data_IF_686879818867
#
_entry.id   IF_686879818867
#
_cell.length_a   1.000
_cell.length_b   1.000
_cell.length_c   1.000
_cell.angle_alpha   90.00
_cell.angle_beta   90.00
_cell.angle_gamma   90.00
#
_symmetry.space_group_name_H-M   'P 1'
#
loop_
_entity.id
_entity.type
_entity.pdbx_description
1 polymer ?
#
# COMPACT_ATOMS: atom_id res chain seq x y z
N UNK A 1 -12.91 -14.98 10.33
CA UNK A 1 -12.26 -15.30 11.66
C UNK A 1 -12.30 -14.24 12.62
N UNK A 2 -12.26 -14.69 13.90
CA UNK A 2 -12.37 -14.34 15.25
C UNK A 2 -10.97 -13.79 15.07
N UNK A 3 -10.49 -12.55 15.37
CA UNK A 3 -9.63 -11.60 14.99
C UNK A 3 -8.31 -11.98 16.14
N UNK A 4 -8.75 -12.63 17.70
CA UNK A 4 -8.33 -12.95 18.32
C UNK A 4 -7.64 -14.57 18.46
N UNK A 5 -8.60 -15.35 18.13
CA UNK A 5 -8.13 -16.58 17.69
C UNK A 5 -7.49 -16.81 16.01
N UNK A 6 -7.46 -16.08 15.37
CA UNK A 6 -6.19 -15.82 14.41
C UNK A 6 -4.96 -15.26 14.62
N UNK A 7 -5.12 -14.56 15.37
CA UNK A 7 -3.24 -13.70 15.68
C UNK A 7 -3.03 -14.44 16.86
N UNK A 8 -3.82 -15.33 17.72
CA UNK A 8 -3.24 -16.45 18.91
C UNK A 8 -2.36 -17.25 18.34
N UNK A 9 -3.14 -18.05 17.13
CA UNK A 9 -3.13 -19.18 16.50
C UNK A 9 -1.86 -18.78 15.68
N UNK A 10 -1.30 -17.77 14.85
CA UNK A 10 -0.19 -17.24 14.52
C UNK A 10 0.67 -16.74 15.83
N UNK A 11 0.39 -16.56 16.92
CA UNK A 11 1.43 -15.43 17.74
C UNK A 11 2.59 -17.12 18.47
N UNK A 12 1.62 -18.38 18.60
CA UNK A 12 2.01 -19.32 19.14
C UNK A 12 2.73 -20.73 18.26
N UNK A 13 2.16 -20.91 16.61
CA UNK A 13 2.33 -22.10 15.95
C UNK A 13 2.74 -20.97 14.31
N UNK A 14 2.90 -20.17 14.07
CA UNK A 14 2.80 -19.07 12.58
C UNK A 14 3.92 -18.76 12.13
N UNK A 15 4.08 -18.26 11.15
CA UNK A 15 5.14 -17.79 10.51
C UNK A 15 4.97 -16.21 11.40
N UNK A 16 6.12 -15.75 11.64
CA UNK A 16 6.27 -14.21 12.15
C UNK A 16 5.69 -14.23 13.25
N UNK A 17 5.56 -14.97 14.42
CA UNK A 17 5.28 -15.15 15.78
C UNK A 17 5.78 -13.55 16.00
N UNK A 18 6.41 -12.94 15.75
CA UNK A 18 6.43 -11.86 16.92
C UNK A 18 5.75 -10.75 16.01
N UNK A 19 5.60 -10.47 15.02
CA UNK A 19 4.63 -9.51 14.31
C UNK A 19 3.26 -10.42 14.85
N UNK A 20 2.61 -11.10 14.75
CA UNK A 20 1.78 -11.63 15.35
C UNK A 20 1.00 -11.32 16.94
N UNK A 21 2.20 -11.54 17.67
CA UNK A 21 2.16 -11.06 19.14
C UNK A 21 1.85 -9.75 19.20
N UNK A 22 2.72 -8.95 18.25
CA UNK A 22 2.35 -7.47 18.34
C UNK A 22 0.57 -7.14 17.88
N UNK A 23 0.47 -7.29 16.72
CA UNK A 23 -0.61 -7.28 16.40
C UNK A 23 -2.31 -7.91 17.45
N UNK A 24 -1.59 -8.80 18.56
CA UNK A 24 -2.80 -9.59 19.27
C UNK A 24 -2.81 -8.46 20.49
N UNK A 25 -2.09 -7.76 20.79
CA UNK A 25 -1.73 -6.84 21.66
C UNK A 25 -2.50 -5.65 21.91
N UNK A 26 -2.00 -5.22 20.39
CA UNK A 26 -2.64 -3.83 19.72
C UNK A 26 -4.45 -4.22 19.46
N UNK A 27 -5.10 -5.52 19.33
CA UNK A 27 -6.10 -6.04 19.11
C UNK A 27 -7.09 -5.66 20.24
N UNK A 28 -6.25 -6.38 21.57
CA UNK A 28 -6.73 -6.36 23.07
C UNK A 28 -6.94 -4.58 23.83
N UNK A 29 -5.62 -3.83 23.35
CA UNK A 29 -5.79 -2.62 23.16
C UNK A 29 -7.24 -1.91 22.74
N UNK A 30 -7.60 -2.21 21.13
CA UNK A 30 -8.37 -1.66 20.21
C UNK A 30 -9.58 -1.89 20.70
N UNK A 31 -9.93 -3.65 21.30
CA UNK A 31 -10.95 -4.03 21.81
C UNK A 31 -11.58 -2.84 22.92
N UNK A 32 -10.53 -2.33 24.23
CA UNK A 32 -10.78 -1.80 25.05
C UNK A 32 -10.80 -0.07 24.64
N UNK A 33 -10.01 0.38 24.08
CA UNK A 33 -10.73 1.67 23.75
C UNK A 33 -11.74 1.92 22.99
N UNK A 34 -12.34 0.94 22.04
CA UNK A 34 -13.22 1.43 20.92
C UNK A 34 -14.66 0.52 21.71
N UNK A 35 -14.08 0.11 23.02
CA UNK A 35 -15.58 -0.46 23.78
C UNK A 35 -16.42 -1.89 22.45
N UNK A 36 -15.71 -2.45 21.64
CA UNK A 36 -15.75 -3.57 21.16
C UNK A 36 -16.13 -4.65 21.91
N UNK A 37 -16.46 -5.74 21.46
CA UNK A 37 -16.65 -7.30 21.63
C UNK A 37 -15.61 -7.97 21.12
N UNK A 38 -15.61 -9.05 21.31
CA UNK A 38 -14.73 -9.84 20.58
C UNK A 38 -15.30 -10.86 19.48
N UNK A 39 -16.96 -10.84 20.07
CA UNK A 39 -17.81 -11.28 18.77
C UNK A 39 -17.21 -10.39 17.44
N UNK A 40 -17.45 -8.75 17.36
CA UNK A 40 -17.36 -8.17 16.51
C UNK A 40 -16.12 -8.10 15.99
N UNK A 41 -14.85 -8.42 16.46
CA UNK A 41 -13.38 -7.77 15.87
C UNK A 41 -13.61 -9.37 15.07
N UNK A 42 -14.25 -9.01 13.51
CA UNK A 42 -14.40 -10.39 12.59
C UNK A 42 -12.48 -9.79 11.76
N UNK A 43 -11.81 -11.01 11.03
CA UNK A 43 -10.30 -10.47 10.73
C UNK A 43 -10.78 -10.96 9.68
N UNK A 44 -9.48 -11.26 8.58
CA UNK A 44 -8.74 -12.07 7.63
C UNK A 44 -8.01 -13.30 8.53
N UNK A 45 -7.27 -14.38 8.30
CA UNK A 45 -7.30 -15.58 8.56
C UNK A 45 -5.48 -14.92 9.60
N UNK A 46 -4.95 -13.55 8.96
CA UNK A 46 -4.21 -13.19 9.46
C UNK A 46 -4.34 -11.77 10.36
N UNK A 47 -5.14 -11.23 10.32
CA UNK A 47 -5.57 -10.36 11.65
C UNK A 47 -5.95 -9.15 10.67
N UNK A 48 -5.76 -9.37 9.23
CA UNK A 48 -6.15 -7.85 8.70
C UNK A 48 -7.57 -7.50 8.42
N UNK A 49 -8.65 -6.42 8.98
CA UNK A 49 -9.91 -6.69 9.10
C UNK A 49 -10.75 -5.02 8.23
N UNK A 50 -11.45 -5.28 7.96
CA UNK A 50 -12.61 -4.00 7.47
C UNK A 50 -12.37 -3.82 5.96
N UNK A 51 -13.28 -2.70 5.51
CA UNK A 51 -13.15 -2.54 3.99
C UNK A 51 -11.72 -2.48 3.45
N UNK A 52 -10.65 -2.07 4.21
CA UNK A 52 -9.56 -1.85 3.96
C UNK A 52 -8.03 -2.71 4.26
N UNK A 53 -8.57 -3.65 4.91
CA UNK A 53 -7.96 -4.66 5.51
C UNK A 53 -6.52 -4.34 6.62
N UNK A 54 -7.21 -3.41 7.31
CA UNK A 54 -6.15 -2.76 8.42
C UNK A 54 -5.80 -4.15 9.62
N UNK A 55 -4.68 -3.85 9.54
CA UNK A 55 -4.23 -4.55 10.80
C UNK A 55 -4.09 -3.48 12.75
N UNK A 56 -4.47 -4.32 13.50
CA UNK A 56 -4.40 -3.87 14.68
C UNK A 56 -3.84 -2.15 14.81
N UNK A 57 -2.36 -2.36 14.74
CA UNK A 57 -1.22 -1.79 14.52
C UNK A 57 -1.41 -0.25 13.82
N UNK A 58 -2.29 -0.79 12.31
CA UNK A 58 -2.17 0.33 11.60
C UNK A 58 -3.68 0.71 11.92
N UNK A 59 -4.59 0.64 12.54
CA UNK A 59 -5.71 1.14 12.96
C UNK A 59 -5.22 2.23 14.25
N UNK A 60 -4.24 1.34 15.17
CA UNK A 60 -4.07 2.53 16.51
C UNK A 60 -3.11 3.75 15.58
N UNK A 61 -2.64 3.16 14.67
CA UNK A 61 -1.50 4.70 14.60
C UNK A 61 -2.17 5.71 12.79
N UNK A 62 -3.34 5.07 12.35
CA UNK A 62 -4.17 5.58 11.05
C UNK A 62 -5.76 6.03 11.11
N UNK A 63 -6.56 5.28 11.93
CA UNK A 63 -7.56 5.45 12.02
C UNK A 63 -8.38 6.38 12.78
N UNK A 64 -8.84 7.12 11.25
CA UNK A 64 -9.92 7.95 11.49
C UNK A 64 -11.41 8.03 11.55
N UNK A 65 -12.45 8.70 12.30
CA UNK A 65 -13.85 9.15 12.21
C UNK A 65 -13.86 9.64 10.78
N UNK A 66 -14.20 9.46 9.74
CA UNK A 66 -14.20 9.80 8.94
C UNK A 66 -15.87 10.22 8.62
N UNK A 67 -16.94 10.10 8.82
CA UNK A 67 -18.30 10.36 9.23
C UNK A 67 -18.55 11.40 9.91
N UNK A 68 -17.88 11.35 10.88
CA UNK A 68 -18.00 12.25 12.02
C UNK A 68 -19.35 11.67 13.47
N UNK A 69 -19.60 10.58 13.04
CA UNK A 69 -20.59 9.95 13.84
C UNK A 69 -19.77 9.93 15.31
N UNK A 70 -18.21 10.00 15.66
CA UNK A 70 -17.77 10.05 16.98
C UNK A 70 -17.06 8.44 17.13
N UNK A 71 -17.04 7.41 15.82
CA UNK A 71 -16.28 6.73 16.17
C UNK A 71 -15.52 6.05 15.14
N UNK A 72 -14.46 5.28 15.17
CA UNK A 72 -13.67 4.60 13.93
C UNK A 72 -14.05 3.05 13.19
N UNK A 73 -15.12 3.09 12.55
CA UNK A 73 -15.81 1.59 12.12
C UNK A 73 -15.27 1.34 10.87
N UNK A 74 -13.97 0.86 10.49
CA UNK A 74 -13.52 -0.22 9.78
C UNK A 74 -14.39 -0.98 8.85
N UNK A 75 -15.10 -1.73 9.93
CA UNK A 75 -15.97 -2.88 9.21
C UNK A 75 -16.92 -2.17 8.62
N UNK A 76 -18.02 -1.32 9.22
CA UNK A 76 -19.17 -0.74 8.45
C UNK A 76 -19.55 0.75 7.98
N UNK A 77 -18.42 1.29 8.00
CA UNK A 77 -18.24 2.54 7.56
C UNK A 77 -17.56 2.76 6.45
N UNK A 78 -17.57 2.99 5.31
CA UNK A 78 -16.99 3.28 3.75
C UNK A 78 -15.96 4.68 4.60
N UNK A 79 -17.05 5.47 4.82
CA UNK A 79 -16.54 6.30 4.66
C UNK A 79 -14.67 7.05 6.03
N UNK A 80 -14.97 6.00 7.25
CA UNK A 80 -13.69 5.67 7.91
C UNK A 80 -12.95 5.05 7.25
N UNK A 81 -13.45 3.93 6.67
CA UNK A 81 -12.32 3.10 6.00
C UNK A 81 -11.29 3.69 4.90
N UNK A 82 -12.24 4.58 3.84
CA UNK A 82 -11.61 5.00 3.41
C UNK A 82 -10.17 6.38 3.35
N UNK A 83 -11.02 7.31 4.84
CA UNK A 83 -10.45 8.39 5.21
C UNK A 83 -9.14 8.00 5.83
N UNK A 84 -9.02 6.47 6.53
CA UNK A 84 -8.19 6.02 7.46
C UNK A 84 -7.11 5.83 6.26
N UNK A 85 -7.25 5.05 5.74
CA UNK A 85 -6.30 4.65 4.26
C UNK A 85 -5.68 5.93 3.45
N UNK A 86 -6.65 6.74 3.54
CA UNK A 86 -5.59 8.02 3.02
C UNK A 86 -5.06 8.74 4.07
N UNK A 87 -5.18 8.95 5.27
CA UNK A 87 -4.30 9.27 6.33
C UNK A 87 -3.01 7.79 6.43
N UNK A 88 -3.00 6.89 6.12
CA UNK A 88 -2.21 5.70 6.23
C UNK A 88 -1.01 5.92 5.16
N UNK A 89 -1.74 6.13 3.69
CA UNK A 89 -0.40 6.81 2.70
C UNK A 89 -0.22 8.25 2.89
N UNK A 90 -1.04 9.43 3.57
CA UNK A 90 -0.31 10.40 3.42
C UNK A 90 1.04 10.38 4.42
N UNK A 91 0.64 9.81 5.68
CA UNK A 91 1.91 9.33 6.69
C UNK A 91 2.63 8.90 5.72
N UNK A 92 2.59 7.78 4.63
CA UNK A 92 3.57 7.11 4.08
C UNK A 92 4.33 8.07 3.28
N UNK A 93 3.53 9.05 2.82
CA UNK A 93 4.43 9.80 1.75
C UNK A 93 3.56 10.49 0.73
N UNK A 94 2.68 9.91 0.81
CA UNK A 94 1.44 10.50 -0.25
C UNK A 94 1.74 11.90 -0.99
N UNK A 95 2.00 11.88 -2.27
CA UNK A 95 2.10 13.73 -2.82
C UNK A 95 0.71 14.26 -3.72
N UNK A 96 0.03 14.63 -3.26
CA UNK A 96 -1.34 14.82 -3.71
C UNK A 96 -1.10 15.40 -5.40
N UNK A 97 -1.74 14.94 -6.41
CA UNK A 97 -1.77 15.14 -7.69
C UNK A 97 -0.15 14.66 -8.38
N UNK A 98 1.02 14.33 -7.84
CA UNK A 98 1.71 13.52 -8.17
C UNK A 98 1.40 12.51 -8.92
N UNK A 99 1.93 12.20 -10.16
CA UNK A 99 1.62 10.86 -10.54
C UNK A 99 1.78 9.46 -9.81
N UNK A 100 1.22 8.13 -10.07
CA UNK A 100 1.25 7.45 -8.99
C UNK A 100 2.37 6.16 -10.72
N UNK A 101 1.79 6.27 -11.73
CA UNK A 101 2.64 5.70 -12.41
C UNK A 101 1.96 6.03 -14.06
N UNK A 102 2.80 5.74 -15.33
CA UNK A 102 2.30 6.73 -16.47
C UNK A 102 2.62 4.79 -17.12
N UNK A 103 2.13 4.76 -18.21
CA UNK A 103 2.60 3.41 -19.23
C UNK A 103 3.63 4.05 -20.37
N UNK A 104 4.92 3.24 -20.61
CA UNK A 104 5.63 3.58 -21.52
C UNK A 104 6.07 2.58 -22.31
N UNK A 105 6.64 3.28 -23.73
CA UNK A 105 7.48 2.30 -24.24
C UNK A 105 8.74 2.35 -24.28
N UNK A 106 9.71 0.75 -24.16
CA UNK A 106 10.43 1.05 -23.90
C UNK A 106 11.83 1.02 -25.30
N UNK A 107 12.77 1.29 -25.55
CA UNK A 107 13.83 1.26 -26.88
C UNK A 107 14.05 -0.19 -27.55
N UNK A 108 14.46 -0.29 -28.62
CA UNK A 108 14.96 -1.45 -29.09
C UNK A 108 16.24 -1.86 -28.35
N UNK A 109 16.69 -2.72 -27.60
CA UNK A 109 18.18 -2.89 -26.88
C UNK A 109 18.07 -2.49 -25.80
N UNK A 110 16.73 -1.93 -24.85
CA UNK A 110 16.74 -2.01 -23.64
C UNK A 110 17.35 -2.64 -22.41
N UNK A 111 18.25 -2.14 -21.70
CA UNK A 111 18.79 -3.08 -20.50
C UNK A 111 18.07 -3.14 -19.70
N UNK A 112 17.58 -4.60 -19.68
CA UNK A 112 16.05 -5.11 -18.97
C UNK A 112 16.23 -5.31 -17.07
N UNK A 113 18.13 -5.22 -17.02
CA UNK A 113 18.44 -4.73 -15.84
C UNK A 113 18.39 -3.82 -14.77
N UNK A 114 17.81 -2.84 -15.51
CA UNK A 114 17.82 -1.31 -15.29
C UNK A 114 16.30 -1.47 -14.81
N UNK A 115 15.27 -2.23 -14.99
CA UNK A 115 14.07 -2.44 -14.76
C UNK A 115 13.46 -2.33 -12.76
N UNK A 116 13.34 -2.09 -12.50
CA UNK A 116 13.44 -2.13 -11.25
C UNK A 116 12.76 -1.10 -10.21
N UNK A 117 12.34 -1.22 -9.24
CA UNK A 117 11.46 -0.32 -8.47
C UNK A 117 12.01 0.46 -7.57
N UNK A 118 13.26 -0.10 -7.32
CA UNK A 118 14.56 0.35 -6.57
C UNK A 118 15.50 1.81 -7.43
N UNK A 119 15.56 1.20 -8.58
CA UNK A 119 16.57 1.77 -9.43
C UNK A 119 15.85 3.08 -10.21
N UNK A 120 15.89 4.18 -9.71
CA UNK A 120 15.52 5.05 -9.80
C UNK A 120 16.36 6.04 -11.07
N UNK A 121 15.50 6.91 -11.74
CA UNK A 121 16.65 7.80 -12.71
C UNK A 121 15.59 9.31 -13.12
N UNK A 122 16.14 10.82 -13.22
CA UNK A 122 15.39 11.47 -13.90
C UNK A 122 14.50 11.11 -15.05
N UNK A 123 13.43 11.57 -15.04
CA UNK A 123 12.92 11.59 -16.15
C UNK A 123 13.40 12.00 -17.64
N UNK A 124 14.22 13.28 -17.21
CA UNK A 124 14.81 13.57 -18.61
C UNK A 124 16.01 12.10 -18.89
N UNK A 125 16.38 11.12 -18.02
CA UNK A 125 17.26 10.19 -18.34
C UNK A 125 16.74 9.50 -19.27
N UNK A 126 15.86 8.76 -18.34
CA UNK A 126 15.05 7.95 -19.30
C UNK A 126 14.67 8.01 -20.87
N UNK A 127 13.82 9.61 -20.89
CA UNK A 127 13.87 9.91 -22.42
C UNK A 127 14.72 10.18 -23.41
N UNK A 128 15.87 10.61 -22.94
CA UNK A 128 17.20 10.36 -23.23
C UNK A 128 17.73 9.24 -23.82
N UNK A 129 17.25 7.96 -23.08
CA UNK A 129 17.66 6.59 -23.43
C UNK A 129 16.41 6.29 -24.06
N UNK A 130 15.78 6.76 -24.34
CA UNK A 130 14.46 6.41 -25.61
C UNK A 130 13.06 5.98 -25.30
N UNK A 131 13.17 6.15 -23.61
CA UNK A 131 11.60 5.96 -23.36
C UNK A 131 10.75 7.00 -23.35
N UNK A 132 9.47 6.54 -23.39
CA UNK A 132 8.56 7.61 -24.18
C UNK A 132 7.41 7.10 -24.05
N UNK A 133 6.32 7.76 -23.78
CA UNK A 133 4.70 7.05 -23.95
C UNK A 133 4.00 6.70 -25.47
N UNK A 134 3.50 5.77 -24.93
CA UNK A 134 2.94 4.57 -26.21
C UNK A 134 2.02 5.86 -27.24
N UNK A 135 1.58 6.82 -26.42
CA UNK A 135 0.82 7.65 -27.11
C UNK A 135 1.26 9.11 -27.76
N UNK A 136 2.45 8.92 -27.78
CA UNK A 136 3.80 9.99 -28.45
C UNK A 136 2.97 11.25 -27.51
N UNK A 137 2.67 11.29 -26.23
CA UNK A 137 2.76 12.24 -25.10
C UNK A 137 4.13 12.35 -24.12
N UNK A 138 4.50 13.43 -23.75
CA UNK A 138 6.01 13.47 -23.07
C UNK A 138 6.02 12.76 -21.73
N UNK A 139 7.10 12.11 -21.23
CA UNK A 139 6.71 11.83 -19.82
C UNK A 139 6.72 12.67 -18.85
N UNK A 140 6.03 12.66 -17.98
CA UNK A 140 5.83 13.81 -16.91
C UNK A 140 6.97 14.18 -16.34
N UNK A 141 7.63 15.31 -16.51
CA UNK A 141 8.90 15.73 -16.32
C UNK A 141 8.88 16.59 -14.80
N UNK A 142 7.46 17.04 -14.40
CA UNK A 142 6.99 17.42 -13.29
C UNK A 142 7.36 16.49 -12.13
N UNK A 143 7.15 15.18 -12.31
CA UNK A 143 7.67 13.90 -11.50
C UNK A 143 8.88 13.59 -11.18
N UNK A 144 9.79 14.53 -11.16
CA UNK A 144 11.19 14.51 -11.16
C UNK A 144 12.29 13.15 -12.11
N UNK A 145 11.51 12.01 -10.65
CA UNK A 145 12.99 10.86 -11.09
C UNK A 145 11.37 9.60 -11.27
N UNK A 146 11.93 8.54 -11.82
CA UNK A 146 10.92 7.47 -11.78
C UNK A 146 12.01 5.91 -12.02
N UNK A 147 11.40 5.42 -11.93
CA UNK A 147 12.08 3.97 -12.11
C UNK A 147 11.08 2.75 -12.95
N UNK A 148 11.57 2.08 -13.93
CA UNK A 148 10.96 1.25 -14.78
C UNK A 148 10.48 -0.02 -14.24
N UNK A 149 9.49 -0.14 -14.24
CA UNK A 149 8.45 -1.42 -13.50
C UNK A 149 7.86 -2.10 -14.77
N UNK A 150 7.92 -3.40 -14.36
CA UNK A 150 7.46 -4.59 -15.98
C UNK A 150 6.60 -6.10 -14.74
N UNK A 151 5.61 -5.45 -14.43
CA UNK A 151 4.60 -6.18 -13.45
C UNK A 151 4.57 -7.69 -14.55
N UNK A 152 4.63 -7.70 -15.99
CA UNK A 152 4.61 -9.12 -16.54
C UNK A 152 6.10 -9.45 -17.06
N UNK A 153 7.22 -9.19 -17.04
CA UNK A 153 8.24 -9.07 -17.46
C UNK A 153 8.43 -8.52 -18.79
N UNK A 154 9.57 -8.81 -19.59
CA UNK A 154 9.77 -7.96 -20.71
C UNK A 154 9.11 -7.88 -21.97
N UNK A 155 7.99 -8.96 -21.53
CA UNK A 155 6.87 -9.15 -23.13
C UNK A 155 5.74 -8.64 -22.22
N UNK A 156 5.68 -8.05 -21.67
CA UNK A 156 4.53 -7.28 -20.49
C UNK A 156 4.43 -5.63 -20.92
N UNK A 157 3.34 -5.14 -20.56
CA UNK A 157 3.25 -3.90 -20.27
C UNK A 157 4.72 -2.94 -19.73
N UNK A 158 5.34 -2.01 -20.04
CA UNK A 158 5.94 -1.51 -19.31
C UNK A 158 5.60 -0.14 -18.57
N UNK A 159 5.78 0.55 -17.35
CA UNK A 159 5.61 1.47 -16.87
C UNK A 159 6.46 2.19 -16.08
N UNK A 160 6.51 3.49 -15.80
CA UNK A 160 7.34 4.43 -15.79
C UNK A 160 6.76 4.59 -14.22
N UNK A 161 7.32 4.09 -12.69
CA UNK A 161 6.84 4.18 -11.95
C UNK A 161 7.83 5.23 -10.39
N UNK A 162 6.86 6.36 -9.95
CA UNK A 162 7.08 7.40 -9.45
C UNK A 162 7.11 7.24 -7.94
N UNK A 163 7.68 8.35 -6.97
CA UNK A 163 7.40 8.01 -5.55
C UNK A 163 5.80 7.11 -4.95
N UNK A 164 4.77 8.29 -5.16
CA UNK A 164 3.66 7.55 -5.39
C UNK A 164 3.45 6.51 -5.17
N UNK A 165 3.97 5.50 -6.45
CA UNK A 165 3.44 3.87 -6.56
C UNK A 165 5.25 3.23 -5.26
N UNK A 166 5.44 4.05 -5.42
CA UNK A 166 6.37 3.19 -3.90
C UNK A 166 5.69 3.15 -2.67
N UNK A 167 5.07 4.53 -2.15
CA UNK A 167 3.85 4.69 -1.37
C UNK A 167 2.95 3.89 -1.20
N UNK A 168 2.36 3.56 -2.68
CA UNK A 168 1.58 2.42 -2.48
C UNK A 168 1.85 0.85 -1.88
N UNK A 169 3.09 0.69 -2.50
CA UNK A 169 3.98 -0.39 -1.78
C UNK A 169 3.95 -0.72 -0.82
N UNK A 170 3.94 0.36 0.31
CA UNK A 170 4.32 0.63 1.47
C UNK A 170 3.05 0.18 2.57
N UNK A 171 1.72 0.47 1.70
CA UNK A 171 0.76 -0.21 1.89
C UNK A 171 0.62 -1.87 2.02
N UNK A 172 0.57 -2.05 0.50
CA UNK A 172 0.77 -3.65 0.59
C UNK A 172 1.84 -3.68 -0.41
N UNK A 173 2.50 -5.09 0.28
CA UNK A 173 3.89 -5.41 -0.17
C UNK A 173 4.20 -6.21 -1.64
N UNK A 174 2.80 -6.76 -1.56
CA UNK A 174 2.90 -7.82 -2.80
C UNK A 174 2.94 -7.23 -4.63
N UNK A 175 4.21 -6.40 -4.42
CA UNK A 175 5.08 -6.66 -5.90
C UNK A 175 5.65 -7.69 -6.07
N UNK A 176 5.19 -8.33 -6.65
CA UNK A 176 5.72 -9.67 -7.45
C UNK A 176 4.86 -9.61 -8.81
#
# INVERSE_FOLDING_TARGET
YNMFEALATLAYDGPRQDFARRELLAALKMEQEEGLTPSQMTSSWAGAFGHTQFEPTSFASHAVDGDGDGKRDLWHSPADALASAAVLLSNAGWTKGAPCYVEVTLPAGFAYEQADTDTTKPVSDWKALGVKRPNGLDLPASAGSGAIYLPAGARGPAFMAFDNFRTVLKYNKAAS
#
